data_IF_037476527286
#
_entry.id   IF_037476527286
#
_cell.length_a   1.000
_cell.length_b   1.000
_cell.length_c   1.000
_cell.angle_alpha   90.00
_cell.angle_beta   90.00
_cell.angle_gamma   90.00
#
_symmetry.space_group_name_H-M   'P 1'
#
loop_
_entity.id
_entity.type
_entity.pdbx_description
1 polymer ?
#
# COMPACT_ATOMS: atom_id res chain seq x y z
N UNK A 1 53.98 -54.01 26.29
CA UNK A 1 53.63 -52.74 25.01
C UNK A 1 52.16 -52.29 24.83
N UNK A 2 52.14 -50.93 25.15
CA UNK A 2 51.16 -49.95 25.44
C UNK A 2 50.60 -48.90 24.22
N UNK A 3 49.41 -49.55 23.26
CA UNK A 3 49.15 -48.96 22.08
C UNK A 3 48.33 -47.59 22.74
N UNK A 4 48.98 -46.18 22.10
CA UNK A 4 48.06 -45.28 22.60
C UNK A 4 47.61 -45.11 20.95
N UNK A 5 46.32 -44.96 21.54
CA UNK A 5 45.41 -43.98 20.12
C UNK A 5 45.48 -43.01 19.86
N UNK A 6 45.96 -42.50 18.92
CA UNK A 6 45.10 -40.23 18.86
C UNK A 6 44.00 -40.13 18.12
N UNK A 7 43.21 -39.77 19.04
CA UNK A 7 42.02 -39.25 18.19
C UNK A 7 42.19 -37.73 17.71
N UNK A 8 42.36 -37.45 16.55
CA UNK A 8 42.24 -35.79 15.71
C UNK A 8 40.78 -35.52 16.21
N UNK A 9 40.09 -34.56 16.37
CA UNK A 9 39.11 -34.01 15.92
C UNK A 9 39.49 -32.91 15.35
N UNK A 10 38.78 -32.95 14.18
CA UNK A 10 38.85 -31.43 12.61
C UNK A 10 37.78 -30.91 13.58
N UNK A 11 37.93 -29.39 13.63
CA UNK A 11 36.71 -28.81 13.97
C UNK A 11 36.51 -28.08 12.68
N UNK A 12 35.33 -28.98 11.99
CA UNK A 12 35.06 -28.11 10.91
C UNK A 12 34.46 -26.96 11.15
N UNK A 13 35.01 -25.58 10.34
CA UNK A 13 34.94 -24.40 10.03
C UNK A 13 33.43 -24.24 10.08
N UNK A 14 32.82 -23.55 11.43
CA UNK A 14 31.63 -22.88 11.09
C UNK A 14 30.65 -22.09 10.05
N UNK A 15 29.65 -22.69 9.31
CA UNK A 15 29.37 -21.85 8.20
C UNK A 15 28.84 -21.01 9.08
N UNK A 16 28.97 -19.57 7.96
CA UNK A 16 28.46 -18.44 8.29
C UNK A 16 27.06 -18.42 8.77
N UNK A 17 26.39 -17.67 9.54
CA UNK A 17 24.70 -17.56 9.33
C UNK A 17 24.72 -16.77 8.39
N UNK A 18 23.14 -17.42 7.58
CA UNK A 18 23.01 -16.16 6.73
C UNK A 18 22.66 -14.89 7.42
N UNK A 19 22.97 -14.00 6.62
CA UNK A 19 22.27 -12.71 7.38
C UNK A 19 20.49 -12.97 7.82
N UNK A 20 19.97 -12.08 8.74
CA UNK A 20 18.79 -12.30 8.70
C UNK A 20 18.34 -11.28 7.74
N UNK A 21 16.72 -12.11 7.47
CA UNK A 21 16.05 -11.52 6.37
C UNK A 21 15.57 -10.52 6.58
N UNK A 22 16.25 -9.10 6.21
CA UNK A 22 15.47 -7.61 6.47
C UNK A 22 14.37 -7.50 5.61
N UNK A 23 13.41 -6.93 6.43
CA UNK A 23 12.14 -6.73 6.19
C UNK A 23 12.01 -5.06 5.93
N UNK A 24 11.64 -4.41 4.45
CA UNK A 24 11.70 -2.99 4.93
C UNK A 24 10.38 -2.39 4.46
N UNK A 25 9.59 -1.55 5.48
CA UNK A 25 8.04 -0.93 5.15
C UNK A 25 8.52 0.47 5.39
N UNK A 26 7.80 1.33 4.07
CA UNK A 26 7.44 2.46 4.27
C UNK A 26 6.29 2.74 4.47
N UNK A 27 5.97 3.79 5.65
CA UNK A 27 4.84 4.32 6.22
C UNK A 27 4.76 5.92 5.28
N UNK A 28 3.87 5.57 4.20
CA UNK A 28 3.30 6.93 3.90
C UNK A 28 1.93 8.01 4.52
N UNK A 29 1.84 8.55 4.83
CA UNK A 29 0.57 9.35 5.56
C UNK A 29 -0.40 9.25 4.44
N UNK A 30 -1.75 10.19 4.58
CA UNK A 30 -3.00 10.28 4.11
C UNK A 30 -2.36 10.86 2.63
N UNK A 31 -2.91 10.39 1.60
CA UNK A 31 -2.95 10.26 -0.05
C UNK A 31 -4.48 11.39 0.14
N UNK A 32 -4.51 12.34 0.20
CA UNK A 32 -5.39 13.33 -0.15
C UNK A 32 -4.89 14.16 -1.35
N UNK A 33 -5.26 12.96 -2.11
CA UNK A 33 -4.34 13.54 -3.92
C UNK A 33 -5.52 13.69 -4.42
N UNK A 34 -6.49 15.06 -5.12
CA UNK A 34 -7.14 14.97 -6.06
C UNK A 34 -6.75 15.15 -7.59
N UNK A 35 -6.12 15.14 -7.74
CA UNK A 35 -5.75 14.88 -9.60
C UNK A 35 -5.17 14.23 -9.62
N UNK A 36 -4.54 13.57 -10.88
CA UNK A 36 -3.41 12.80 -11.40
C UNK A 36 -2.18 13.28 -11.54
N UNK A 37 -1.26 13.46 -10.66
CA UNK A 37 -0.01 13.91 -10.40
C UNK A 37 0.83 13.94 -11.70
N UNK A 38 0.70 12.77 -12.56
CA UNK A 38 1.35 12.46 -13.49
C UNK A 38 0.66 12.96 -14.91
N UNK A 39 -0.06 13.90 -14.69
CA UNK A 39 -0.41 15.07 -16.03
C UNK A 39 -0.14 16.22 -15.38
N UNK A 40 -0.50 17.04 -13.95
CA UNK A 40 -0.04 18.06 -13.17
C UNK A 40 1.30 18.18 -13.15
N UNK A 41 2.06 17.55 -12.45
CA UNK A 41 3.15 17.57 -11.76
C UNK A 41 4.24 16.81 -12.84
N UNK A 42 4.78 16.14 -13.81
CA UNK A 42 5.35 15.12 -14.38
C UNK A 42 6.67 15.12 -14.37
N UNK A 43 7.27 16.53 -13.61
CA UNK A 43 8.57 16.99 -13.15
C UNK A 43 9.12 16.45 -11.80
N UNK A 44 7.73 16.19 -10.88
CA UNK A 44 8.24 15.70 -9.70
C UNK A 44 8.19 14.16 -9.71
N UNK A 45 7.83 13.49 -10.39
CA UNK A 45 7.55 11.94 -10.95
C UNK A 45 9.11 11.41 -10.07
N UNK A 46 9.69 11.23 -10.57
CA UNK A 46 10.97 11.18 -10.29
C UNK A 46 11.40 11.04 -9.05
N UNK A 47 11.39 12.22 -8.21
CA UNK A 47 11.56 12.73 -6.95
C UNK A 47 10.43 11.96 -6.36
N UNK A 48 9.55 11.92 -6.65
CA UNK A 48 8.21 10.76 -5.73
C UNK A 48 8.87 9.47 -5.28
N UNK A 49 9.12 9.12 -6.79
CA UNK A 49 9.47 7.95 -6.54
C UNK A 49 10.61 7.72 -5.99
N UNK A 50 11.67 8.41 -6.06
CA UNK A 50 12.72 8.14 -5.07
C UNK A 50 12.71 8.19 -3.45
N UNK A 51 11.97 9.16 -3.20
CA UNK A 51 11.47 9.02 -2.04
C UNK A 51 10.92 7.74 -1.23
N UNK A 52 9.84 7.48 -2.53
CA UNK A 52 9.07 6.71 -1.90
C UNK A 52 9.78 5.24 -2.03
N UNK A 53 10.66 4.92 -2.80
CA UNK A 53 11.95 3.57 -3.15
C UNK A 53 13.12 3.47 -2.20
N UNK A 54 13.23 4.20 -1.54
CA UNK A 54 14.41 4.42 -0.78
C UNK A 54 14.69 2.87 -0.05
N UNK A 55 15.75 2.52 -0.09
CA UNK A 55 16.06 1.14 0.38
C UNK A 55 15.56 0.36 -0.39
N UNK A 56 14.60 0.65 -1.28
CA UNK A 56 13.64 -0.42 -2.02
C UNK A 56 12.96 -1.45 -0.88
N UNK A 57 12.22 -0.78 -0.30
CA UNK A 57 11.09 -1.14 0.67
C UNK A 57 10.07 -2.32 -0.29
N UNK A 58 10.05 -3.29 0.64
CA UNK A 58 9.03 -4.85 0.21
C UNK A 58 7.88 -3.92 0.05
N UNK A 59 7.26 -2.87 1.07
CA UNK A 59 6.01 -2.78 1.63
C UNK A 59 5.93 -1.07 1.54
N UNK A 60 5.11 -0.79 0.45
CA UNK A 60 5.14 1.07 0.39
C UNK A 60 3.59 1.14 0.85
N UNK A 61 3.08 1.71 1.81
CA UNK A 61 1.56 1.83 2.55
C UNK A 61 1.02 3.25 2.50
N UNK A 62 -0.15 3.42 2.52
CA UNK A 62 -0.50 5.21 2.43
C UNK A 62 -2.19 4.83 2.70
N UNK A 63 -2.36 6.01 3.42
CA UNK A 63 -4.40 5.85 3.18
C UNK A 63 -4.83 7.09 2.33
N UNK A 64 -5.51 6.13 1.76
CA UNK A 64 -6.71 6.87 0.50
C UNK A 64 -7.24 7.55 0.95
N UNK A 65 -7.22 8.39 1.36
CA UNK A 65 -8.03 9.29 2.01
C UNK A 65 -9.09 10.46 0.84
N UNK A 66 -9.60 9.69 -0.62
CA UNK A 66 -10.15 10.09 -1.07
C UNK A 66 -11.17 9.28 -1.99
N UNK A 67 -12.74 9.73 -1.71
CA UNK A 67 -13.62 8.72 -2.33
C UNK A 67 -13.28 8.89 -3.93
N UNK A 68 -13.39 7.21 -4.51
CA UNK A 68 -12.82 7.07 -6.03
C UNK A 68 -14.50 7.46 -6.67
N UNK A 69 -14.68 8.32 -7.79
CA UNK A 69 -15.74 8.37 -8.69
C UNK A 69 -15.44 7.29 -9.75
N UNK A 70 -16.78 6.11 -9.76
CA UNK A 70 -16.13 4.52 -10.42
C UNK A 70 -17.68 4.50 -11.01
N UNK A 71 -17.92 3.13 -11.34
CA UNK A 71 -18.80 2.67 -12.27
C UNK A 71 -19.99 2.55 -11.19
N UNK A 72 -19.88 2.60 -10.07
CA UNK A 72 -21.26 2.64 -8.97
C UNK A 72 -21.79 4.16 -8.86
N UNK A 73 -23.02 4.78 -9.10
CA UNK A 73 -23.35 6.07 -9.51
C UNK A 73 -23.52 6.72 -8.00
N UNK A 74 -22.90 7.30 -7.24
CA UNK A 74 -22.61 8.09 -6.03
C UNK A 74 -23.47 9.38 -6.14
N UNK A 75 -23.96 10.09 -5.23
CA UNK A 75 -24.09 11.30 -5.10
C UNK A 75 -23.15 12.11 -4.24
N UNK A 76 -22.92 13.37 -4.52
CA UNK A 76 -21.71 13.92 -3.01
C UNK A 76 -22.87 13.86 -2.13
N UNK A 77 -22.12 13.44 -1.00
CA UNK A 77 -22.97 13.62 0.17
C UNK A 77 -22.75 14.92 1.00
N UNK A 78 -21.83 15.37 0.68
CA UNK A 78 -21.80 17.33 0.96
C UNK A 78 -21.55 17.99 -0.31
N UNK A 79 -21.46 19.35 -0.30
CA UNK A 79 -21.30 20.34 -1.27
C UNK A 79 -20.37 21.45 -0.65
N UNK A 80 -19.54 21.10 0.26
CA UNK A 80 -18.46 22.10 1.12
C UNK A 80 -16.91 21.66 0.78
N UNK A 81 -16.22 23.03 0.75
CA UNK A 81 -14.46 22.04 0.68
C UNK A 81 -14.24 21.21 1.02
N UNK A 82 -14.61 20.44 2.15
CA UNK A 82 -14.72 19.06 2.71
C UNK A 82 -14.78 17.83 1.71
N UNK A 83 -15.58 18.17 0.61
CA UNK A 83 -15.65 16.86 -0.15
C UNK A 83 -14.52 16.86 -0.52
N UNK A 84 -14.06 15.25 -0.86
CA UNK A 84 -13.01 14.83 -1.38
C UNK A 84 -12.90 13.07 -2.05
N UNK A 85 -13.48 13.85 -3.51
CA UNK A 85 -13.90 12.71 -4.23
C UNK A 85 -12.54 12.89 -5.65
N UNK A 86 -12.35 12.00 -5.99
CA UNK A 86 -11.20 12.06 -7.20
C UNK A 86 -11.68 10.64 -8.31
N UNK A 87 -11.03 10.71 -9.32
CA UNK A 87 -11.23 9.96 -10.72
C UNK A 87 -10.29 8.80 -10.39
N UNK A 88 -10.61 7.67 -10.81
CA UNK A 88 -9.61 6.24 -11.41
C UNK A 88 -8.38 6.61 -11.41
N UNK A 89 -7.42 7.81 -12.21
CA UNK A 89 -6.72 7.83 -12.92
C UNK A 89 -5.56 8.44 -11.78
N UNK A 90 -5.86 8.95 -10.71
CA UNK A 90 -5.29 8.89 -9.28
C UNK A 90 -4.69 7.68 -8.74
N UNK A 91 -5.64 6.68 -8.77
CA UNK A 91 -5.08 5.39 -8.03
C UNK A 91 -3.77 4.68 -9.10
N UNK A 92 -4.05 5.06 -10.75
CA UNK A 92 -2.69 4.48 -11.34
C UNK A 92 -1.50 5.27 -11.27
N UNK A 93 -1.74 6.70 -10.91
CA UNK A 93 -0.58 7.55 -10.39
C UNK A 93 -0.09 6.93 -8.60
N UNK A 94 -0.59 6.63 -7.99
CA UNK A 94 -0.37 6.11 -6.72
C UNK A 94 0.61 4.57 -6.71
N UNK A 95 0.03 3.87 -7.49
CA UNK A 95 0.95 2.99 -8.13
C UNK A 95 1.66 3.24 -8.68
N UNK A 96 1.78 3.85 -9.92
CA UNK A 96 3.29 4.29 -10.31
C UNK A 96 4.29 4.73 -9.10
N UNK A 97 3.78 5.38 -8.16
CA UNK A 97 4.70 6.25 -7.46
C UNK A 97 5.25 4.37 -6.42
N UNK A 98 4.56 3.65 -6.86
CA UNK A 98 5.26 2.28 -5.77
C UNK A 98 4.35 1.95 -4.70
N UNK A 99 2.86 3.04 -4.69
CA UNK A 99 2.43 1.99 -3.42
C UNK A 99 1.39 0.57 -3.46
N UNK A 100 1.70 -0.10 -2.51
CA UNK A 100 1.03 -1.79 -2.86
C UNK A 100 0.32 -1.67 -1.38
N UNK A 101 -0.19 -1.48 -0.49
CA UNK A 101 -1.03 -1.16 0.35
C UNK A 101 -1.84 -0.04 0.59
N UNK A 102 -2.96 0.03 0.68
CA UNK A 102 -4.07 0.94 0.97
C UNK A 102 -4.83 0.73 2.42
N UNK A 103 -4.64 1.95 3.26
CA UNK A 103 -6.21 1.85 3.96
C UNK A 103 -7.33 2.92 3.71
N UNK A 104 -8.41 2.20 3.46
CA UNK A 104 -9.72 2.60 2.89
C UNK A 104 -10.43 3.11 3.90
N UNK A 105 -10.02 2.71 5.59
CA UNK A 105 -11.33 3.17 6.43
C UNK A 105 -10.84 4.92 6.98
N UNK A 106 -11.05 5.53 6.59
CA UNK A 106 -10.80 7.31 7.18
C UNK A 106 -12.66 8.23 7.01
N UNK A 107 -12.52 9.16 7.36
CA UNK A 107 -13.68 10.59 7.65
C UNK A 107 -13.67 10.72 5.65
N UNK A 108 -13.24 10.49 4.86
CA UNK A 108 -13.69 10.47 3.56
C UNK A 108 -13.88 9.54 2.30
N UNK A 109 -14.08 7.89 3.22
CA UNK A 109 -14.72 6.99 2.48
C UNK A 109 -15.82 7.18 2.04
N UNK A 110 -16.48 7.83 2.78
CA UNK A 110 -18.40 8.13 2.41
C UNK A 110 -18.40 9.06 1.72
N UNK A 111 -17.39 10.14 1.31
CA UNK A 111 -17.99 11.31 0.68
C UNK A 111 -19.02 11.25 -0.71
N UNK A 112 -18.58 9.87 -1.71
CA UNK A 112 -19.64 9.68 -2.10
C UNK A 112 -20.71 8.67 -1.70
N UNK A 113 -21.10 8.56 -0.51
CA UNK A 113 -22.21 7.61 0.08
C UNK A 113 -21.13 6.26 -0.25
N UNK A 114 -22.27 4.89 -0.03
CA UNK A 114 -21.87 4.06 0.07
C UNK A 114 -21.34 3.11 -1.84
N UNK A 115 -22.10 3.88 -2.58
CA UNK A 115 -21.75 4.09 -4.01
C UNK A 115 -20.28 4.13 -3.91
N UNK A 116 -19.73 5.57 -3.40
CA UNK A 116 -18.44 5.57 -3.25
C UNK A 116 -17.69 4.60 -2.39
N UNK A 117 -17.90 4.01 -1.51
CA UNK A 117 -17.09 2.91 -0.96
C UNK A 117 -17.21 1.98 -1.86
N UNK A 118 -17.95 1.35 -2.82
CA UNK A 118 -17.62 0.41 -3.70
C UNK A 118 -17.24 0.65 -5.07
N UNK A 119 -17.41 2.10 -5.47
CA UNK A 119 -16.54 2.19 -6.86
C UNK A 119 -15.03 2.29 -6.18
N UNK A 120 -14.52 2.60 -4.86
CA UNK A 120 -13.44 2.72 -4.59
C UNK A 120 -12.35 1.04 -4.18
N UNK A 121 -13.12 0.12 -3.81
CA UNK A 121 -13.20 -1.21 -3.67
C UNK A 121 -12.71 -1.36 -5.19
N UNK A 122 -13.69 -1.46 -5.62
CA UNK A 122 -13.89 -1.79 -6.95
C UNK A 122 -12.86 -0.98 -8.02
N UNK A 123 -11.97 -0.52 -7.49
CA UNK A 123 -11.38 0.62 -8.46
C UNK A 123 -9.82 -0.06 -7.92
N UNK A 124 -9.52 -0.27 -6.56
CA UNK A 124 -8.40 -0.98 -6.29
C UNK A 124 -8.05 -2.71 -6.22
N UNK A 125 -9.57 -3.34 -6.69
CA UNK A 125 -9.50 -4.44 -6.97
C UNK A 125 -8.94 -5.16 -8.42
N UNK A 126 -9.71 -4.40 -9.40
CA UNK A 126 -9.47 -4.08 -11.00
C UNK A 126 -8.12 -4.02 -11.32
N UNK A 127 -7.40 -2.89 -10.41
CA UNK A 127 -5.89 -2.73 -10.28
C UNK A 127 -4.94 -4.16 -9.83
N UNK A 128 -5.45 -4.65 -8.97
CA UNK A 128 -4.57 -5.99 -8.07
C UNK A 128 -3.92 -5.04 -6.78
N UNK A 129 -4.53 -4.04 -6.41
CA UNK A 129 -3.67 -3.68 -5.23
C UNK A 129 -4.15 -3.73 -3.60
N UNK A 130 -3.57 -3.96 -3.11
CA UNK A 130 -4.07 -4.55 -1.79
C UNK A 130 -4.72 -3.79 -0.76
N UNK A 131 -6.02 -3.82 0.02
CA UNK A 131 -6.53 -2.57 0.81
C UNK A 131 -7.35 -3.26 1.83
N UNK A 132 -7.54 -2.04 3.15
CA UNK A 132 -8.35 -2.69 3.74
C UNK A 132 -8.91 -1.40 4.36
N UNK A 133 -9.70 -1.30 5.36
CA UNK A 133 -10.42 -0.95 6.15
C UNK A 133 -12.05 -0.47 5.77
N UNK A 134 -12.41 -0.81 4.93
CA UNK A 134 -14.10 -0.24 3.93
C UNK A 134 -13.86 -1.46 3.20
N UNK A 135 -15.42 -2.33 3.35
CA UNK A 135 -16.06 -3.12 2.66
C UNK A 135 -17.65 -3.44 2.57
N UNK A 136 -17.49 -4.35 1.72
CA UNK A 136 -19.18 -4.37 1.59
C UNK A 136 -20.43 -4.54 2.72
N UNK A 137 -19.51 -5.19 3.81
CA UNK A 137 -20.63 -4.99 5.03
C UNK A 137 -19.26 -5.33 6.59
N UNK A 138 -19.67 -5.82 7.41
CA UNK A 138 -18.81 -5.10 8.43
C UNK A 138 -17.59 -5.96 8.40
N UNK A 139 -18.20 -7.88 8.38
CA UNK A 139 -16.81 -8.19 8.05
C UNK A 139 -15.83 -7.97 7.14
N UNK A 140 -16.33 -7.63 5.76
CA UNK A 140 -15.16 -7.33 4.77
C UNK A 140 -14.46 -5.71 5.63
N UNK A 141 -15.12 -5.13 6.15
CA UNK A 141 -14.64 -3.96 6.71
C UNK A 141 -13.42 -3.98 7.69
N UNK A 142 -13.57 -4.91 8.22
CA UNK A 142 -12.80 -5.47 9.54
C UNK A 142 -11.81 -6.46 9.24
N UNK A 143 -11.75 -6.88 8.11
CA UNK A 143 -11.16 -8.07 7.59
C UNK A 143 -9.61 -7.39 7.38
N UNK A 144 -8.36 -8.05 7.86
CA UNK A 144 -7.06 -7.96 7.62
C UNK A 144 -6.93 -8.23 5.63
N UNK A 145 -5.67 -7.38 4.98
CA UNK A 145 -5.62 -7.85 4.20
C UNK A 145 -3.91 -8.14 4.04
N UNK A 146 -3.47 -8.92 2.99
CA UNK A 146 -2.51 -9.65 2.62
C UNK A 146 -1.60 -9.42 1.69
N UNK A 147 -0.45 -9.14 1.84
CA UNK A 147 0.90 -8.71 0.00
C UNK A 147 1.05 -10.31 0.18
#
# INVERSE_FOLDING_TARGET
MATAVLLWTFALPAQPMPAPAEFRLLLAGQALVKYDVRVELPEQIPGIRALLQVDAPHIVFTNLETAIQGSFSGANTRNTEFFHATVPAVIDGLKEFGFNLFATGNNHSWDLGTAGILSTLETLDQRGLVHAGSGRNLGEASAPAFL
#
